data_IF_167406234229
#
_entry.id   IF_167406234229
#
_cell.length_a   1.000
_cell.length_b   1.000
_cell.length_c   1.000
_cell.angle_alpha   90.00
_cell.angle_beta   90.00
_cell.angle_gamma   90.00
#
_symmetry.space_group_name_H-M   'P 1'
#
loop_
_entity.id
_entity.type
_entity.pdbx_description
1 polymer ?
#
# COMPACT_ATOMS: atom_id res chain seq x y z
N UNK A 1 -52.62 -7.39 -15.19
CA UNK A 1 -52.35 -8.42 -15.57
C UNK A 1 -51.18 -9.00 -15.05
N UNK A 2 -51.15 -10.67 -14.78
CA UNK A 2 -49.78 -10.91 -14.19
C UNK A 2 -48.93 -11.31 -15.18
N UNK A 3 -47.40 -10.77 -15.42
CA UNK A 3 -46.34 -11.03 -16.62
C UNK A 3 -46.24 -12.21 -16.68
N UNK A 4 -46.42 -13.28 -17.45
CA UNK A 4 -46.51 -14.13 -18.32
C UNK A 4 -44.21 -14.31 -18.07
N UNK A 5 -43.86 -15.43 -16.76
CA UNK A 5 -42.92 -15.69 -16.55
C UNK A 5 -42.11 -16.66 -16.49
N UNK A 6 -41.20 -17.34 -16.46
CA UNK A 6 -40.35 -18.75 -16.12
C UNK A 6 -40.30 -18.20 -14.40
N UNK A 7 -40.21 -19.66 -13.46
CA UNK A 7 -39.96 -19.30 -11.77
C UNK A 7 -38.25 -19.17 -11.95
N UNK A 8 -37.97 -19.14 -12.85
CA UNK A 8 -36.16 -19.05 -13.08
C UNK A 8 -36.05 -17.11 -13.23
N UNK A 9 -36.98 -17.06 -14.40
CA UNK A 9 -36.93 -15.43 -14.88
C UNK A 9 -37.41 -14.17 -13.56
N UNK A 10 -38.40 -15.35 -13.17
CA UNK A 10 -38.74 -14.59 -11.43
C UNK A 10 -37.60 -13.83 -10.49
N UNK A 11 -36.58 -15.44 -10.16
CA UNK A 11 -36.31 -15.40 -9.02
C UNK A 11 -34.63 -14.23 -9.50
N UNK A 12 -34.72 -15.01 -11.14
CA UNK A 12 -33.43 -13.65 -11.75
C UNK A 12 -33.72 -12.03 -11.27
N UNK A 13 -35.14 -11.77 -11.61
CA UNK A 13 -35.47 -10.39 -11.41
C UNK A 13 -35.54 -9.75 -10.42
N UNK A 14 -36.09 -10.49 -9.09
CA UNK A 14 -35.96 -10.38 -8.05
C UNK A 14 -34.33 -10.05 -7.39
N UNK A 15 -33.30 -10.60 -7.83
CA UNK A 15 -32.00 -10.87 -7.32
C UNK A 15 -31.53 -9.48 -8.04
N UNK A 16 -31.71 -9.24 -9.48
CA UNK A 16 -31.00 -8.22 -10.08
C UNK A 16 -31.32 -6.64 -10.43
N UNK A 17 -33.05 -6.58 -9.80
CA UNK A 17 -33.40 -5.59 -9.40
C UNK A 17 -34.35 -5.10 -10.73
N UNK A 18 -34.50 -6.12 -11.57
CA UNK A 18 -35.58 -6.33 -13.04
C UNK A 18 -36.67 -5.90 -12.51
N UNK A 19 -37.57 -4.94 -13.33
CA UNK A 19 -39.34 -4.58 -12.82
C UNK A 19 -39.25 -5.50 -14.59
N UNK A 20 -39.95 -6.69 -14.07
CA UNK A 20 -40.77 -7.83 -15.29
C UNK A 20 -41.85 -6.99 -15.58
N UNK A 21 -42.46 -5.81 -15.34
CA UNK A 21 -43.89 -4.86 -15.98
C UNK A 21 -42.88 -3.51 -17.13
N UNK A 22 -43.21 -4.15 -18.04
CA UNK A 22 -42.31 -3.36 -18.82
C UNK A 22 -40.97 -4.33 -19.87
N UNK A 23 -40.55 -5.06 -19.41
CA UNK A 23 -39.94 -6.54 -20.25
C UNK A 23 -40.34 -6.92 -21.26
N UNK A 24 -39.78 -6.85 -22.33
CA UNK A 24 -40.10 -7.59 -23.74
C UNK A 24 -40.02 -8.81 -23.82
N UNK A 25 -40.69 -9.99 -23.51
CA UNK A 25 -40.44 -11.80 -23.13
C UNK A 25 -40.01 -12.19 -24.65
N UNK A 26 -39.30 -13.25 -24.46
CA UNK A 26 -38.87 -13.68 -25.62
C UNK A 26 -39.20 -15.16 -26.29
N UNK A 27 -40.05 -15.33 -24.83
CA UNK A 27 -40.08 -17.03 -25.03
C UNK A 27 -41.64 -17.09 -25.57
N UNK A 28 -41.99 -18.39 -25.43
CA UNK A 28 -43.57 -19.19 -26.03
C UNK A 28 -44.72 -18.01 -25.81
N UNK A 29 -45.25 -17.30 -26.50
CA UNK A 29 -46.40 -16.41 -25.95
C UNK A 29 -45.97 -15.30 -25.65
N UNK A 30 -45.08 -14.54 -25.80
CA UNK A 30 -44.18 -13.66 -25.31
C UNK A 30 -43.65 -13.67 -23.84
N UNK A 31 -43.70 -14.60 -23.16
CA UNK A 31 -43.23 -14.83 -21.56
C UNK A 31 -41.64 -14.27 -21.50
N UNK A 32 -41.33 -13.65 -20.58
CA UNK A 32 -40.40 -13.20 -20.20
C UNK A 32 -39.36 -14.42 -19.74
N UNK A 33 -37.94 -14.55 -20.68
CA UNK A 33 -37.31 -15.83 -20.09
C UNK A 33 -35.86 -15.60 -19.62
N UNK A 34 -35.02 -16.07 -18.80
CA UNK A 34 -33.86 -15.77 -18.14
C UNK A 34 -33.14 -14.52 -19.15
N UNK A 35 -32.70 -15.39 -20.30
CA UNK A 35 -31.91 -15.01 -21.28
C UNK A 35 -32.38 -12.74 -21.35
N UNK A 36 -33.55 -12.92 -21.35
CA UNK A 36 -34.36 -11.45 -21.59
C UNK A 36 -34.04 -10.48 -20.03
N UNK A 37 -34.05 -11.60 -18.74
CA UNK A 37 -33.97 -10.53 -17.25
C UNK A 37 -32.77 -10.56 -17.26
N UNK A 38 -31.84 -11.18 -17.52
CA UNK A 38 -29.95 -11.28 -17.69
C UNK A 38 -29.62 -10.03 -19.47
N UNK A 39 -30.21 -9.78 -19.97
CA UNK A 39 -29.97 -8.88 -20.70
C UNK A 39 -30.40 -7.43 -20.39
N UNK A 40 -31.71 -7.55 -19.84
CA UNK A 40 -32.16 -6.11 -19.23
C UNK A 40 -31.44 -5.72 -18.30
N UNK A 41 -30.97 -6.51 -17.52
CA UNK A 41 -29.66 -6.03 -16.11
C UNK A 41 -28.15 -5.91 -16.68
N UNK A 42 -28.02 -6.13 -17.78
CA UNK A 42 -26.83 -5.90 -18.88
C UNK A 42 -27.43 -4.21 -19.45
N UNK A 43 -28.06 -3.94 -19.81
CA UNK A 43 -28.68 -2.99 -20.59
C UNK A 43 -29.08 -1.87 -19.72
N UNK A 44 -29.68 -2.21 -18.48
CA UNK A 44 -29.53 -1.25 -17.32
C UNK A 44 -28.57 -0.74 -16.84
N UNK A 45 -27.38 -1.40 -17.11
CA UNK A 45 -26.01 -1.41 -16.48
C UNK A 45 -25.04 -0.55 -17.91
N UNK A 46 -26.11 0.24 -18.56
CA UNK A 46 -25.65 1.27 -20.00
C UNK A 46 -26.46 2.60 -20.15
N UNK A 47 -27.11 2.80 -19.04
CA UNK A 47 -27.20 4.28 -19.33
C UNK A 47 -26.42 4.85 -18.58
N UNK A 48 -25.40 5.46 -19.61
CA UNK A 48 -23.95 6.50 -18.86
C UNK A 48 -24.70 7.54 -17.17
N UNK A 49 -24.37 7.44 -16.48
CA UNK A 49 -24.81 8.54 -15.39
C UNK A 49 -23.05 9.44 -15.41
N UNK A 50 -22.91 10.78 -15.39
CA UNK A 50 -21.89 11.17 -15.27
C UNK A 50 -21.09 10.36 -13.93
N UNK A 51 -20.25 10.27 -14.44
CA UNK A 51 -18.91 9.57 -13.58
C UNK A 51 -18.39 10.46 -12.02
N UNK A 52 -19.25 9.93 -10.84
CA UNK A 52 -19.24 10.23 -9.92
C UNK A 52 -17.37 10.25 -9.34
N UNK A 53 -16.64 11.84 -9.66
CA UNK A 53 -15.45 11.16 -9.15
C UNK A 53 -15.45 11.29 -7.81
N UNK A 54 -14.59 10.37 -7.03
CA UNK A 54 -14.44 10.24 -5.45
C UNK A 54 -14.43 11.61 -4.52
N UNK A 55 -15.31 12.19 -4.71
CA UNK A 55 -15.29 13.65 -3.75
C UNK A 55 -15.35 12.42 -2.09
N UNK A 56 -14.22 12.17 -1.71
CA UNK A 56 -13.62 12.16 -0.21
C UNK A 56 -13.93 13.65 0.58
N UNK A 57 -14.88 13.49 1.69
CA UNK A 57 -14.89 14.41 2.22
C UNK A 57 -14.56 15.88 2.38
N UNK A 58 -14.79 16.97 1.53
CA UNK A 58 -14.44 18.20 2.01
C UNK A 58 -15.64 19.17 2.90
N UNK A 59 -14.77 18.95 4.36
CA UNK A 59 -15.70 19.76 5.37
C UNK A 59 -15.62 21.38 4.91
N UNK A 60 -16.77 21.66 4.24
CA UNK A 60 -17.00 23.16 4.70
C UNK A 60 -16.66 24.01 6.21
N UNK A 61 -16.04 24.67 6.56
CA UNK A 61 -15.86 25.56 7.42
C UNK A 61 -17.26 25.96 7.56
N UNK A 62 -18.23 26.79 8.65
CA UNK A 62 -18.72 27.73 8.89
C UNK A 62 -18.07 28.42 10.47
N UNK A 63 -17.59 29.54 9.82
CA UNK A 63 -17.63 30.41 11.05
C UNK A 63 -18.58 31.27 11.83
N UNK A 64 -18.62 31.01 13.38
CA UNK A 64 -19.99 32.05 13.99
C UNK A 64 -19.53 30.23 15.60
N UNK A 65 -19.29 31.19 16.19
CA UNK A 65 -19.33 31.29 18.15
C UNK A 65 -19.91 30.35 19.07
N UNK A 66 -19.48 29.74 19.42
CA UNK A 66 -20.28 29.39 20.53
C UNK A 66 -19.55 27.92 21.68
N UNK A 67 -19.45 28.18 23.27
CA UNK A 67 -18.44 27.65 23.87
C UNK A 67 -18.40 26.57 24.49
N UNK A 68 -18.95 25.44 23.42
CA UNK A 68 -19.09 24.10 23.77
C UNK A 68 -18.55 23.09 23.60
N UNK A 69 -17.54 23.25 22.31
CA UNK A 69 -17.35 22.42 21.13
C UNK A 69 -15.81 21.74 21.65
N UNK A 70 -15.65 21.25 22.96
CA UNK A 70 -14.36 20.66 23.11
C UNK A 70 -14.99 19.15 23.42
N UNK A 71 -16.00 19.08 23.81
CA UNK A 71 -16.54 17.56 23.92
C UNK A 71 -16.84 16.91 23.28
N UNK A 72 -17.73 17.10 22.11
CA UNK A 72 -18.23 16.81 20.94
C UNK A 72 -17.49 16.46 19.93
N UNK A 73 -16.09 17.10 19.47
CA UNK A 73 -14.79 17.18 18.87
C UNK A 73 -13.69 15.68 19.33
N UNK A 74 -14.76 15.51 20.68
CA UNK A 74 -13.27 14.46 20.73
C UNK A 74 -13.82 12.85 20.13
N UNK A 75 -15.38 12.90 20.63
CA UNK A 75 -16.15 11.97 20.48
C UNK A 75 -16.68 11.51 19.10
N UNK A 76 -16.59 12.83 18.26
CA UNK A 76 -16.31 12.73 16.56
C UNK A 76 -14.96 12.15 16.18
N UNK A 77 -13.83 12.01 16.67
CA UNK A 77 -12.80 11.98 16.00
C UNK A 77 -12.31 11.01 16.64
N UNK A 78 -12.73 10.51 17.97
CA UNK A 78 -12.96 9.15 18.30
C UNK A 78 -14.01 8.06 17.12
N UNK A 79 -14.60 8.29 16.89
CA UNK A 79 -15.36 7.84 15.80
C UNK A 79 -15.31 7.70 14.09
N UNK A 80 -14.08 8.29 14.55
CA UNK A 80 -13.84 8.67 12.81
C UNK A 80 -12.52 7.04 12.75
N UNK A 81 -11.57 7.86 13.91
CA UNK A 81 -10.72 6.54 13.83
C UNK A 81 -10.45 5.30 14.68
N UNK A 82 -11.80 5.28 14.85
CA UNK A 82 -12.41 3.46 15.12
C UNK A 82 -13.39 2.99 13.80
N UNK A 83 -13.88 3.77 12.61
CA UNK A 83 -14.29 3.31 11.60
C UNK A 83 -13.05 3.12 10.51
N UNK A 84 -12.20 4.31 11.11
CA UNK A 84 -10.60 3.80 9.73
C UNK A 84 -10.02 2.49 10.29
N UNK A 85 -10.04 2.48 11.27
CA UNK A 85 -9.42 1.26 11.98
C UNK A 85 -10.25 -0.59 11.77
N UNK A 86 -11.30 -0.13 11.62
CA UNK A 86 -12.48 -1.09 10.76
C UNK A 86 -12.56 -1.30 9.28
N UNK A 87 -12.22 -0.18 8.48
CA UNK A 87 -11.72 -0.41 7.27
C UNK A 87 -10.40 -0.91 7.16
N UNK A 88 -9.45 -0.46 7.94
CA UNK A 88 -8.15 -0.81 7.48
C UNK A 88 -8.38 -2.61 7.88
N UNK A 89 -8.74 -2.86 9.32
CA UNK A 89 -9.36 -4.03 9.53
C UNK A 89 -9.53 -5.00 8.57
N UNK A 90 -10.60 -4.96 7.60
CA UNK A 90 -11.60 -5.39 6.98
C UNK A 90 -10.18 -5.82 5.91
N UNK A 91 -10.16 -4.53 5.23
CA UNK A 91 -8.89 -4.62 3.78
C UNK A 91 -7.71 -5.71 4.03
N UNK A 92 -7.19 -6.02 5.71
CA UNK A 92 -6.08 -6.71 6.06
C UNK A 92 -6.48 -8.08 6.01
N UNK A 93 -7.58 -8.26 6.60
CA UNK A 93 -8.14 -9.48 6.53
C UNK A 93 -8.98 -10.29 5.29
N UNK A 94 -9.35 -9.43 4.12
CA UNK A 94 -9.14 -10.31 3.12
C UNK A 94 -7.70 -10.00 2.32
N UNK A 95 -6.54 -9.57 2.61
CA UNK A 95 -5.76 -9.94 2.06
C UNK A 95 -5.13 -11.01 2.62
N UNK A 96 -4.86 -11.02 3.79
CA UNK A 96 -4.70 -12.56 4.36
C UNK A 96 -4.99 -13.65 4.16
N UNK A 97 -6.11 -13.36 3.69
CA UNK A 97 -7.94 -14.62 3.46
C UNK A 97 -7.37 -14.86 2.08
N UNK A 98 -6.95 -14.24 0.93
CA UNK A 98 -7.22 -13.71 -0.55
C UNK A 98 -5.67 -14.47 -1.32
N UNK A 99 -4.48 -13.60 -0.65
CA UNK A 99 -3.30 -13.47 -1.20
C UNK A 99 -2.74 -14.96 -0.69
N UNK A 100 -1.96 -15.76 -1.68
CA UNK A 100 -0.90 -16.54 -0.75
C UNK A 100 0.53 -16.29 -0.57
N UNK A 101 0.39 -15.80 0.56
CA UNK A 101 1.42 -15.14 1.34
C UNK A 101 2.66 -16.14 0.95
N UNK A 102 4.17 -16.28 0.62
CA UNK A 102 5.17 -16.21 1.25
C UNK A 102 6.39 -15.23 2.37
N UNK A 103 6.99 -16.34 2.66
CA UNK A 103 7.59 -15.06 3.69
C UNK A 103 9.12 -15.30 3.86
N UNK A 104 10.19 -14.53 3.32
CA UNK A 104 11.38 -14.87 3.48
C UNK A 104 12.04 -13.34 4.58
N UNK A 105 12.99 -13.64 4.89
CA UNK A 105 13.91 -12.59 5.78
C UNK A 105 15.26 -13.00 5.74
N UNK A 106 16.63 -12.09 5.76
CA UNK A 106 17.74 -11.85 5.61
C UNK A 106 18.19 -10.56 6.36
N UNK A 107 19.00 -10.87 7.12
CA UNK A 107 20.21 -9.81 7.50
C UNK A 107 21.37 -9.21 7.10
N UNK A 108 20.81 -7.67 7.18
CA UNK A 108 21.46 -6.95 6.15
C UNK A 108 22.78 -6.34 6.37
N UNK A 109 23.98 -5.99 5.75
CA UNK A 109 24.80 -5.91 6.71
C UNK A 109 24.84 -4.28 6.17
N UNK A 110 24.97 -3.60 7.30
CA UNK A 110 24.84 -2.03 7.10
C UNK A 110 25.84 -1.18 7.34
N UNK A 111 26.82 -1.93 7.43
CA UNK A 111 28.21 -1.31 7.95
C UNK A 111 28.97 -0.24 7.11
N UNK A 112 28.80 -0.06 5.60
CA UNK A 112 29.30 0.41 4.70
C UNK A 112 28.26 1.73 4.46
N UNK A 113 27.34 1.71 4.52
CA UNK A 113 26.12 2.37 4.20
C UNK A 113 26.02 3.03 5.52
N UNK A 114 25.96 3.13 7.22
CA UNK A 114 26.20 3.87 8.09
C UNK A 114 27.77 4.41 8.18
N UNK A 115 28.70 4.25 7.76
CA UNK A 115 30.06 4.84 7.72
C UNK A 115 29.76 5.77 6.70
N UNK A 116 29.48 5.70 5.51
CA UNK A 116 29.28 6.73 4.39
C UNK A 116 28.28 7.60 4.99
N UNK A 117 27.21 7.35 5.37
CA UNK A 117 26.31 8.47 5.76
C UNK A 117 26.62 9.07 7.08
N UNK A 118 27.22 8.58 7.93
CA UNK A 118 27.95 9.18 9.00
C UNK A 118 28.95 10.43 8.23
N UNK A 119 29.50 9.94 7.26
CA UNK A 119 30.76 10.83 6.62
C UNK A 119 29.65 12.22 6.08
N UNK A 120 29.23 11.51 5.00
CA UNK A 120 28.39 12.58 4.43
C UNK A 120 27.88 13.49 5.12
N UNK A 121 27.14 13.00 6.18
CA UNK A 121 26.13 14.11 7.36
C UNK A 121 27.32 15.19 7.77
N UNK A 122 28.29 14.77 8.12
CA UNK A 122 29.56 15.69 8.86
C UNK A 122 29.18 17.16 8.37
N UNK A 123 29.49 17.08 6.30
CA UNK A 123 28.80 18.63 5.57
C UNK A 123 27.60 19.04 5.97
N UNK A 124 26.94 18.47 6.20
CA UNK A 124 25.25 18.95 6.13
C UNK A 124 24.87 19.84 7.46
N UNK A 125 23.91 20.45 7.42
CA UNK A 125 22.81 21.03 7.99
C UNK A 125 22.10 19.76 8.63
N UNK A 126 21.77 20.19 9.92
CA UNK A 126 21.46 18.88 11.04
C UNK A 126 19.56 18.43 10.21
N UNK A 127 19.30 19.88 9.58
CA UNK A 127 17.71 20.01 8.69
C UNK A 127 17.95 18.89 7.63
N UNK A 128 18.84 18.74 7.35
CA UNK A 128 19.01 17.77 5.63
C UNK A 128 19.80 16.61 5.94
N UNK A 129 20.36 15.84 7.05
CA UNK A 129 21.05 15.16 7.17
C UNK A 129 20.30 13.33 6.50
N UNK A 130 20.88 12.98 6.24
CA UNK A 130 20.25 11.60 5.75
C UNK A 130 20.46 10.95 6.91
N UNK A 131 19.19 9.70 6.48
CA UNK A 131 18.53 8.95 7.59
C UNK A 131 19.24 7.34 7.61
N UNK A 132 18.64 6.43 8.11
CA UNK A 132 19.41 4.89 7.69
C UNK A 132 17.96 4.75 6.89
N UNK A 133 16.91 5.01 7.44
CA UNK A 133 15.56 4.67 6.42
C UNK A 133 15.96 5.15 5.16
N UNK A 134 16.13 6.32 4.66
CA UNK A 134 16.78 6.97 3.56
C UNK A 134 17.54 5.76 2.35
N UNK A 135 18.41 5.65 2.90
CA UNK A 135 19.10 4.28 2.46
C UNK A 135 18.42 3.15 2.05
N UNK A 136 17.82 2.53 3.18
CA UNK A 136 16.79 1.18 3.12
C UNK A 136 15.85 1.45 1.91
N UNK A 137 15.05 2.75 1.84
CA UNK A 137 14.06 3.10 0.80
C UNK A 137 14.58 3.03 -0.47
N UNK A 138 15.36 3.87 -0.67
CA UNK A 138 16.58 4.01 -2.09
C UNK A 138 16.68 2.79 -2.46
N UNK A 139 17.53 2.01 -1.85
CA UNK A 139 18.27 0.62 -2.10
C UNK A 139 16.80 -0.35 -2.68
N UNK A 140 15.49 -0.41 -1.90
CA UNK A 140 14.13 -0.72 -2.24
C UNK A 140 13.80 -0.63 -3.24
N UNK A 141 13.93 1.18 -3.34
CA UNK A 141 13.60 1.39 -4.89
C UNK A 141 14.08 0.65 -6.16
N UNK A 142 15.31 1.02 -5.89
CA UNK A 142 16.34 0.63 -6.93
C UNK A 142 16.28 -0.86 -7.51
N UNK A 143 15.88 -2.05 -6.10
CA UNK A 143 16.02 -3.25 -6.36
C UNK A 143 14.31 -3.62 -6.89
N UNK A 144 13.51 -2.91 -6.84
CA UNK A 144 12.24 -3.49 -7.24
C UNK A 144 12.17 -2.89 -8.48
N UNK A 145 12.64 -1.94 -9.29
CA UNK A 145 13.14 -1.88 -10.80
C UNK A 145 13.92 -2.39 -11.60
N UNK A 146 14.45 -3.28 -10.65
CA UNK A 146 15.50 -4.81 -11.43
C UNK A 146 14.60 -6.04 -11.07
N UNK A 147 13.67 -6.12 -10.01
CA UNK A 147 12.71 -7.20 -9.47
C UNK A 147 11.36 -7.02 -10.05
N UNK A 148 11.05 -6.54 -11.39
CA UNK A 148 9.81 -5.98 -11.04
C UNK A 148 8.31 -6.70 -10.84
N UNK A 149 8.61 -8.52 -10.84
CA UNK A 149 7.62 -8.79 -10.09
C UNK A 149 7.23 -8.81 -8.21
N UNK A 150 8.57 -7.85 -7.96
CA UNK A 150 7.85 -7.07 -6.72
C UNK A 150 6.95 -5.53 -6.60
N UNK A 151 7.04 -5.27 -7.67
CA UNK A 151 7.09 -3.83 -8.27
C UNK A 151 5.24 -3.77 -9.34
N UNK A 152 4.27 -3.66 -8.46
CA UNK A 152 2.69 -3.90 -9.36
C UNK A 152 1.63 -4.42 -8.53
N UNK A 153 0.73 -4.72 -9.56
CA UNK A 153 -0.76 -4.83 -8.55
C UNK A 153 -1.07 -6.32 -9.20
N UNK A 154 -1.62 -7.08 -8.84
CA UNK A 154 -2.57 -8.56 -8.89
C UNK A 154 -4.15 -8.34 -8.84
N UNK A 155 -4.95 -7.87 -10.14
CA UNK A 155 -5.84 -7.45 -10.32
C UNK A 155 -6.36 -8.08 -11.44
N UNK A 156 -8.13 -8.68 -11.23
CA UNK A 156 -8.70 -9.51 -12.37
C UNK A 156 -8.54 -10.73 -12.62
N UNK A 157 -6.99 -11.58 -11.27
CA UNK A 157 -6.95 -12.74 -11.92
C UNK A 157 -5.44 -12.80 -12.45
N UNK A 158 -4.59 -11.91 -12.76
CA UNK A 158 -3.38 -11.23 -13.38
C UNK A 158 -2.17 -10.17 -12.75
N UNK A 159 -1.04 -10.50 -13.05
CA UNK A 159 -0.23 -9.27 -12.67
C UNK A 159 -0.15 -7.97 -13.63
N UNK A 160 0.39 -7.08 -13.19
CA UNK A 160 0.36 -6.11 -13.74
C UNK A 160 1.54 -5.15 -13.41
N UNK A 161 2.52 -5.20 -14.05
CA UNK A 161 3.82 -4.31 -13.22
C UNK A 161 3.90 -3.09 -13.14
N UNK A 162 4.12 -2.40 -12.08
CA UNK A 162 3.66 -0.53 -12.40
C UNK A 162 4.87 -0.14 -13.39
N UNK A 163 4.53 0.73 -13.94
CA UNK A 163 5.53 1.26 -15.22
C UNK A 163 6.54 2.04 -13.97
N UNK A 164 6.65 2.28 -12.79
CA UNK A 164 7.48 3.36 -12.18
C UNK A 164 7.49 2.46 -10.56
N UNK A 165 8.66 2.79 -9.75
CA UNK A 165 8.20 2.72 -8.73
C UNK A 165 7.63 3.53 -7.56
N UNK A 166 6.35 3.57 -6.57
CA UNK A 166 5.81 4.29 -6.36
C UNK A 166 6.28 3.60 -4.78
N UNK A 167 6.81 4.47 -4.02
CA UNK A 167 7.26 3.38 -2.85
C UNK A 167 6.42 4.11 -2.08
N UNK A 168 5.31 3.43 -1.35
CA UNK A 168 4.48 3.16 0.01
C UNK A 168 5.54 3.32 0.97
N UNK A 169 4.82 4.14 1.87
CA UNK A 169 5.83 4.10 3.26
C UNK A 169 5.14 4.20 4.45
N UNK A 170 5.20 3.22 5.22
CA UNK A 170 4.06 2.92 6.35
C UNK A 170 4.42 4.27 7.06
N UNK A 171 3.72 5.45 7.82
CA UNK A 171 3.69 6.20 8.84
C UNK A 171 2.73 6.04 9.42
N UNK A 172 2.81 5.92 10.89
CA UNK A 172 2.12 6.29 12.04
C UNK A 172 1.33 7.59 12.32
N UNK A 173 0.31 7.69 12.66
CA UNK A 173 -0.52 8.85 12.67
C UNK A 173 -0.34 9.47 14.17
N UNK A 174 -0.42 10.74 14.63
CA UNK A 174 -0.62 10.92 15.66
C UNK A 174 -1.74 10.91 16.85
N UNK A 175 -3.06 10.57 15.70
CA UNK A 175 -4.05 10.38 16.03
C UNK A 175 -4.63 8.88 16.42
N UNK A 176 -3.50 8.02 16.33
CA UNK A 176 -3.48 6.69 15.77
C UNK A 176 -3.89 6.17 14.67
N UNK A 177 -3.38 4.92 14.37
CA UNK A 177 -3.70 4.67 12.74
C UNK A 177 -2.37 4.66 11.82
N UNK A 178 -2.11 4.49 10.77
CA UNK A 178 -1.59 3.89 9.84
C UNK A 178 -1.91 3.93 8.65
N UNK A 179 -0.77 5.14 7.81
CA UNK A 179 -1.20 5.46 6.44
C UNK A 179 0.16 4.91 5.54
N UNK A 180 0.05 4.23 4.42
CA UNK A 180 0.81 3.83 3.28
C UNK A 180 1.52 4.90 2.54
N UNK A 181 1.16 6.35 2.43
CA UNK A 181 1.72 7.04 1.57
C UNK A 181 3.02 6.68 0.05
N UNK A 182 2.81 6.98 -1.07
CA UNK A 182 3.75 6.88 -2.10
C UNK A 182 4.67 8.30 -2.35
N UNK A 183 6.04 8.07 -1.72
CA UNK A 183 6.93 8.73 -2.54
C UNK A 183 6.79 8.30 -3.93
N UNK A 184 6.40 9.00 -5.10
CA UNK A 184 6.64 8.39 -6.54
C UNK A 184 7.74 8.54 -7.11
N UNK A 185 7.63 7.85 -8.01
CA UNK A 185 9.06 7.53 -8.94
C UNK A 185 10.37 7.60 -7.87
N UNK A 186 10.70 6.30 -6.92
CA UNK A 186 11.44 6.71 -5.89
C UNK A 186 12.74 6.30 -6.44
N UNK A 187 12.49 4.97 -7.30
CA UNK A 187 13.69 4.76 -8.37
C UNK A 187 14.66 5.81 -8.92
N UNK A 188 14.10 6.76 -9.50
CA UNK A 188 14.55 8.11 -10.27
C UNK A 188 14.53 8.90 -9.27
N UNK A 189 14.48 9.63 -8.57
CA UNK A 189 15.12 10.56 -7.18
C UNK A 189 16.90 9.84 -6.93
N UNK A 190 17.24 11.06 -6.92
CA UNK A 190 18.82 11.08 -5.93
C UNK A 190 18.23 10.47 -4.76
N UNK A 191 19.21 10.37 -3.89
CA UNK A 191 18.97 10.13 -2.63
C UNK A 191 18.62 11.24 -1.57
N UNK A 192 19.38 12.19 -1.84
CA UNK A 192 18.88 13.57 -1.38
C UNK A 192 17.69 14.16 -1.60
N UNK A 193 17.27 14.12 -2.88
CA UNK A 193 15.89 14.44 -3.15
C UNK A 193 14.53 13.35 -2.62
N UNK A 194 14.80 12.13 -2.57
CA UNK A 194 14.29 11.06 -1.53
C UNK A 194 14.15 11.29 -0.15
N UNK A 195 15.27 11.74 0.24
CA UNK A 195 15.36 12.43 1.94
C UNK A 195 14.53 13.53 2.00
N UNK A 196 14.32 14.60 1.35
CA UNK A 196 13.51 15.90 1.26
C UNK A 196 12.12 15.58 1.00
N UNK A 197 11.62 14.39 -0.11
CA UNK A 197 10.38 14.12 0.38
C UNK A 197 10.10 13.53 1.16
N UNK A 198 10.65 12.68 1.71
CA UNK A 198 10.40 11.65 2.95
C UNK A 198 10.01 12.64 4.13
N UNK A 199 11.07 13.93 4.48
CA UNK A 199 10.42 14.34 5.45
C UNK A 199 9.59 15.10 5.64
N UNK A 200 8.85 15.75 4.08
CA UNK A 200 7.85 16.54 3.85
C UNK A 200 6.49 15.46 3.80
N UNK A 201 6.48 14.38 3.06
CA UNK A 201 5.24 13.57 3.28
C UNK A 201 5.31 13.01 4.53
N UNK A 202 6.65 12.80 5.49
CA UNK A 202 6.12 12.15 7.36
C UNK A 202 5.53 13.23 7.73
N UNK A 203 6.07 14.74 7.52
CA UNK A 203 5.23 15.84 8.23
C UNK A 203 3.52 16.29 7.80
N UNK A 204 3.52 15.59 6.49
CA UNK A 204 1.97 15.90 5.62
C UNK A 204 1.26 14.78 6.38
N UNK A 205 1.77 13.79 6.39
CA UNK A 205 0.99 12.45 6.95
C UNK A 205 0.36 12.44 8.40
N UNK A 206 1.45 13.00 9.20
CA UNK A 206 1.34 13.10 10.58
C UNK A 206 0.13 14.93 10.96
N UNK A 207 0.28 15.43 9.97
CA UNK A 207 -0.80 16.69 9.71
C UNK A 207 -1.92 16.34 9.16
N UNK A 208 -2.12 15.54 8.66
CA UNK A 208 -3.66 15.25 7.73
C UNK A 208 -3.66 15.93 6.59
N UNK A 209 -2.26 16.44 5.27
CA UNK A 209 -2.18 16.99 4.73
C UNK A 209 -1.89 16.21 3.80
N UNK A 210 -1.97 15.27 3.46
CA UNK A 210 -1.82 14.40 2.48
C UNK A 210 -2.56 14.65 1.08
N UNK A 211 -1.55 14.64 -0.25
CA UNK A 211 -2.62 14.35 -1.37
C UNK A 211 -3.26 13.18 -1.38
N UNK A 212 -3.94 13.36 -2.68
CA UNK A 212 -4.97 12.34 -2.83
C UNK A 212 -4.20 11.13 -3.91
N UNK A 213 -3.19 11.20 -4.63
CA UNK A 213 -2.59 10.96 -6.08
C UNK A 213 -1.50 9.92 -5.00
N UNK A 214 -0.86 10.64 -3.58
CA UNK A 214 0.40 9.23 -2.77
C UNK A 214 -0.43 8.28 -1.74
N UNK A 215 -2.17 8.76 -2.30
CA UNK A 215 -2.23 7.70 -1.45
C UNK A 215 -3.36 6.73 -2.71
N UNK A 216 -3.00 7.13 -3.54
CA UNK A 216 -3.90 6.36 -4.78
C UNK A 216 -2.78 4.93 -5.44
N UNK A 217 -1.68 5.09 -5.67
CA UNK A 217 -1.06 4.53 -6.03
C UNK A 217 0.38 3.52 -5.98
N UNK A 218 0.42 3.71 -4.61
CA UNK A 218 2.14 3.00 -4.29
C UNK A 218 1.91 1.21 -4.87
N UNK A 219 3.28 1.19 -5.84
CA UNK A 219 3.57 0.00 -6.42
C UNK A 219 3.75 -1.28 -5.19
N UNK A 220 4.53 -0.84 -4.40
CA UNK A 220 5.59 -1.23 -3.35
C UNK A 220 5.33 -0.86 -2.13
N UNK A 221 4.87 -1.37 -1.18
CA UNK A 221 4.98 -0.52 0.41
C UNK A 221 5.96 -0.69 1.40
N UNK A 222 6.66 -0.04 1.94
CA UNK A 222 7.71 -0.76 3.01
C UNK A 222 7.27 0.10 3.94
N UNK A 223 7.32 -1.24 5.28
CA UNK A 223 7.26 -0.87 6.83
C UNK A 223 8.51 -1.11 7.39
N UNK A 224 9.30 0.02 7.84
CA UNK A 224 9.89 0.74 9.19
C UNK A 224 9.96 0.48 10.91
N UNK A 225 10.18 -0.13 11.15
CA UNK A 225 9.66 -0.26 12.58
C UNK A 225 10.93 -0.57 13.55
N UNK A 226 12.11 0.10 12.71
CA UNK A 226 12.81 0.49 13.45
C UNK A 226 13.56 1.40 14.82
N UNK A 227 12.89 2.31 14.43
CA UNK A 227 12.68 3.47 15.76
C UNK A 227 12.13 3.26 16.75
N UNK A 228 10.83 2.07 16.80
CA UNK A 228 9.89 1.30 17.53
C UNK A 228 11.00 0.08 18.33
N UNK A 229 12.02 -0.39 17.92
CA UNK A 229 13.00 -1.18 18.67
C UNK A 229 12.64 -2.75 17.58
N UNK A 230 11.97 -2.68 17.18
CA UNK A 230 11.05 -3.95 16.59
C UNK A 230 12.29 -4.40 15.56
N UNK A 231 12.79 -5.93 16.38
CA UNK A 231 13.66 -6.89 15.48
C UNK A 231 13.90 -7.05 14.24
N UNK A 232 12.32 -7.28 13.55
CA UNK A 232 11.60 -7.80 12.46
C UNK A 232 10.08 -8.06 12.61
N UNK A 233 9.54 -7.62 11.01
CA UNK A 233 8.53 -7.44 10.98
C UNK A 233 8.10 -8.16 9.74
N UNK A 234 6.59 -9.21 9.92
CA UNK A 234 6.36 -9.53 8.74
C UNK A 234 5.37 -9.23 7.95
N UNK A 235 4.92 -7.97 7.42
CA UNK A 235 3.62 -6.92 6.64
C UNK A 235 2.59 -8.10 6.35
N UNK A 236 1.77 -7.93 6.43
CA UNK A 236 0.64 -8.17 5.28
C UNK A 236 0.12 -7.29 4.17
N UNK A 237 0.29 -8.07 3.00
CA UNK A 237 0.34 -7.31 1.92
C UNK A 237 -0.83 -5.86 1.65
N UNK A 238 -0.41 -5.05 1.11
CA UNK A 238 -1.26 -4.18 1.26
C UNK A 238 -2.13 -4.04 -0.07
N UNK A 239 -3.35 -4.86 -0.52
CA UNK A 239 -3.75 -5.25 -1.81
C UNK A 239 -4.25 -4.18 -2.61
N UNK A 240 -3.97 -3.99 -3.87
CA UNK A 240 -3.94 -4.91 -4.82
C UNK A 240 -2.28 -5.10 -4.86
N UNK A 241 -1.34 -4.35 -4.01
CA UNK A 241 0.08 -4.74 -4.31
C UNK A 241 0.14 -6.28 -4.02
N UNK A 242 1.46 -6.24 -4.79
CA UNK A 242 2.09 -7.85 -4.42
C UNK A 242 2.87 -8.34 -3.36
N UNK A 243 3.80 -7.21 -2.97
CA UNK A 243 4.74 -7.19 -2.26
C UNK A 243 4.86 -6.52 -0.98
N UNK A 244 5.39 -6.40 -0.15
CA UNK A 244 5.71 -5.64 1.03
C UNK A 244 6.93 -6.24 1.47
N UNK A 245 7.88 -4.93 2.40
CA UNK A 245 8.97 -5.00 3.04
C UNK A 245 9.11 -4.53 3.79
N UNK A 246 9.99 -5.11 5.15
CA UNK A 246 9.79 -5.09 6.32
C UNK A 246 11.06 -4.84 6.96
N UNK A 247 11.72 -3.32 7.44
CA UNK A 247 12.99 -3.58 7.73
C UNK A 247 12.96 -3.16 9.84
N UNK A 248 13.63 -3.81 10.37
CA UNK A 248 13.43 -4.26 11.58
C UNK A 248 14.76 -2.59 12.25
N UNK A 249 15.07 -2.40 13.62
CA UNK A 249 15.83 -1.80 13.97
C UNK A 249 17.75 -2.44 13.58
N UNK A 250 18.58 -1.10 13.29
CA UNK A 250 19.69 -0.61 13.04
C UNK A 250 19.88 -0.97 14.33
N UNK A 251 21.37 -2.37 14.48
CA UNK A 251 22.08 -2.31 15.71
C UNK A 251 23.17 -2.97 15.12
N UNK A 252 24.39 -2.95 16.16
CA UNK A 252 25.40 -2.89 16.10
C UNK A 252 25.40 -4.74 17.01
N UNK A 253 25.57 -5.53 15.70
CA UNK A 253 26.07 -7.51 15.70
C UNK A 253 27.06 -7.76 15.97
N UNK A 254 27.21 -9.18 16.63
CA UNK A 254 28.18 -9.92 15.95
C UNK A 254 28.25 -10.31 14.83
N UNK A 255 29.64 -10.53 14.05
CA UNK A 255 29.20 -10.66 12.46
C UNK A 255 30.67 -11.17 12.25
N UNK A 256 30.29 -12.40 11.57
CA UNK A 256 31.30 -12.94 11.01
C UNK A 256 31.91 -12.72 9.54
N UNK A 257 33.09 -12.12 9.24
CA UNK A 257 33.71 -12.07 7.97
C UNK A 257 34.76 -11.92 7.67
N UNK A 258 35.00 -12.78 6.46
CA UNK A 258 36.37 -13.29 5.91
C UNK A 258 37.28 -14.26 6.82
N UNK A 259 36.86 -14.61 8.05
CA UNK A 259 36.84 -15.43 9.35
C UNK A 259 37.12 -15.18 10.27
N UNK A 260 36.98 -13.64 10.31
CA UNK A 260 37.24 -13.09 11.46
C UNK A 260 36.13 -12.74 11.80
N UNK A 261 35.80 -12.55 13.47
CA UNK A 261 34.71 -12.12 14.26
C UNK A 261 35.13 -10.36 14.77
N UNK A 262 33.91 -9.73 14.10
CA UNK A 262 33.61 -8.14 14.40
C UNK A 262 32.60 -7.60 14.67
N UNK A 263 31.89 -6.51 15.28
CA UNK A 263 30.95 -5.96 14.86
C UNK A 263 30.69 -5.26 14.03
N UNK A 264 29.15 -5.23 13.82
CA UNK A 264 28.34 -4.54 12.05
C UNK A 264 27.15 -4.15 12.53
N UNK A 265 27.17 -2.34 11.90
CA UNK A 265 25.68 -2.21 12.14
C UNK A 265 24.69 -3.31 11.10
N UNK A 266 23.96 -4.07 11.45
CA UNK A 266 23.06 -5.05 10.75
C UNK A 266 21.27 -4.54 11.24
N UNK A 267 20.21 -5.01 10.22
CA UNK A 267 19.11 -4.90 10.42
C UNK A 267 18.44 -6.37 9.60
N UNK A 268 17.60 -6.84 10.11
CA UNK A 268 16.52 -7.72 9.58
C UNK A 268 15.78 -6.96 8.63
N UNK A 269 15.98 -7.71 7.23
CA UNK A 269 14.83 -7.07 6.32
C UNK A 269 14.01 -8.71 5.79
N UNK A 270 13.03 -8.38 5.86
CA UNK A 270 11.87 -9.18 5.83
C UNK A 270 10.92 -8.85 4.30
N UNK A 271 10.49 -9.81 3.73
CA UNK A 271 9.60 -9.67 2.07
C UNK A 271 8.32 -10.90 2.73
N UNK A 272 7.26 -10.01 2.57
CA UNK A 272 5.82 -11.02 2.01
C UNK A 272 5.43 -10.39 0.89
N UNK A 273 5.48 -11.79 0.03
CA UNK A 273 5.03 -11.61 -1.31
C UNK A 273 3.89 -12.54 -1.72
N UNK A 274 3.66 -12.25 -2.70
CA UNK A 274 2.12 -12.91 -3.21
C UNK A 274 2.57 -14.21 -4.44
N UNK A 275 2.60 -15.70 -3.81
CA UNK A 275 2.81 -16.82 -4.55
C UNK A 275 2.40 -16.75 -5.98
N UNK A 276 1.43 -16.13 -6.19
CA UNK A 276 0.52 -16.13 -7.67
C UNK A 276 1.34 -15.51 -9.03
N UNK A 277 2.45 -14.11 -8.34
CA UNK A 277 3.26 -13.16 -8.84
C UNK A 277 4.60 -13.42 -9.23
N UNK A 278 5.11 -14.20 -8.10
CA UNK A 278 6.46 -14.52 -7.30
C UNK A 278 6.58 -15.98 -6.95
N UNK A 279 7.77 -16.22 -6.32
CA UNK A 279 8.79 -17.28 -5.94
C UNK A 279 9.69 -16.89 -4.69
N UNK A 280 10.00 -17.89 -4.02
CA UNK A 280 10.78 -17.59 -3.04
C UNK A 280 12.63 -17.67 -3.78
N UNK A 281 12.82 -18.37 -5.38
CA UNK A 281 13.87 -17.47 -5.48
C UNK A 281 14.23 -16.01 -6.14
N UNK A 282 13.10 -15.65 -6.69
CA UNK A 282 12.59 -14.03 -7.08
C UNK A 282 12.73 -12.96 -5.79
N UNK A 283 11.98 -13.47 -4.91
CA UNK A 283 11.95 -12.61 -3.45
C UNK A 283 13.30 -12.69 -3.16
N UNK A 284 14.07 -13.77 -2.95
CA UNK A 284 15.36 -14.38 -2.15
C UNK A 284 16.41 -12.86 -3.33
N UNK A 285 16.39 -13.05 -4.36
CA UNK A 285 17.34 -11.81 -5.74
C UNK A 285 16.89 -10.82 -5.14
N UNK A 286 15.58 -10.40 -4.61
CA UNK A 286 14.90 -9.05 -4.84
C UNK A 286 15.76 -8.52 -3.50
N UNK A 287 15.71 -9.21 -2.15
CA UNK A 287 16.33 -8.88 -0.87
C UNK A 287 17.96 -8.93 -0.97
N UNK A 288 18.53 -9.66 -1.60
CA UNK A 288 20.16 -10.23 -1.76
C UNK A 288 20.20 -8.54 -2.30
N UNK A 289 19.40 -8.02 -3.47
CA UNK A 289 19.77 -6.87 -4.34
C UNK A 289 19.91 -5.77 -3.68
N UNK A 290 18.75 -5.71 -2.44
CA UNK A 290 18.78 -4.79 -1.41
C UNK A 290 20.23 -4.70 -0.57
N UNK A 291 20.41 -6.24 -0.27
CA UNK A 291 21.90 -6.15 0.51
C UNK A 291 23.10 -5.50 -0.53
N UNK A 292 23.29 -5.60 -1.60
CA UNK A 292 24.42 -5.84 -2.53
C UNK A 292 24.51 -3.79 -2.89
N UNK A 293 23.41 -3.31 -3.14
CA UNK A 293 23.07 -1.66 -3.46
C UNK A 293 23.55 -1.14 -2.09
N UNK A 294 23.24 -1.41 -0.81
CA UNK A 294 23.77 -0.63 0.32
C UNK A 294 24.98 -1.48 0.42
N UNK A 295 25.36 -1.71 0.11
CA UNK A 295 27.39 -1.90 -0.03
C UNK A 295 28.32 -0.78 -0.91
N UNK A 296 27.60 -0.04 -1.81
CA UNK A 296 28.06 1.09 -2.56
C UNK A 296 26.97 2.34 -2.32
N UNK A 297 26.94 2.80 -1.28
CA UNK A 297 26.10 3.61 -0.41
C UNK A 297 26.15 5.14 -1.77
N UNK A 298 27.12 5.20 -1.99
CA UNK A 298 27.34 6.58 -2.85
C UNK A 298 26.81 6.63 -4.35
N UNK A 299 26.61 5.29 -4.68
CA UNK A 299 26.09 5.20 -5.83
C UNK A 299 24.00 4.68 -6.16
N UNK A 300 24.11 5.01 -4.77
CA UNK A 300 22.35 5.55 -4.01
C UNK A 300 21.40 6.55 -4.73
#
# INVERSE_FOLDING_TARGET
GRVRSSPLARRLAEQFGVNLQGLSGTGPEGAVTEADVRREAAAGSRVEPPVPTPERPVAAAPAGAGTGARRGRKEAAGGKAESLRQAVGALMSRSKKEIPHYYLATTLDLEAGMAWMASANGGRPVASRLVPSALLLKATALAAKEVPEMNGFFTDGSFHPGTAVHLGVAVALRNGGLVAPALHDADALTLDELMEQLRDLVDRARAGRLQRAEMADPTITVTNLGDLGVESVYGVIYPPQVAMVGFGRVMEQPWAHHGMLGIRHAATATLSADHRVSNGLRGGRFLSRIDELLQTPEEL
#
